data_IF_445620495310
#
_entry.id   IF_445620495310
#
_cell.length_a   1.000
_cell.length_b   1.000
_cell.length_c   1.000
_cell.angle_alpha   90.00
_cell.angle_beta   90.00
_cell.angle_gamma   90.00
#
_symmetry.space_group_name_H-M   'P 1'
#
loop_
_entity.id
_entity.type
_entity.pdbx_description
1 polymer ?
#
# COMPACT_ATOMS: atom_id res chain seq x y z
N UNK A 1 -20.58 27.16 -20.45
CA UNK A 1 -19.57 26.27 -19.56
C UNK A 1 -20.13 25.69 -18.73
N UNK A 2 -20.25 24.17 -18.49
CA UNK A 2 -20.55 23.30 -17.27
C UNK A 2 -19.30 22.21 -16.88
N UNK A 3 -18.41 23.12 -16.35
CA UNK A 3 -17.12 22.41 -15.63
C UNK A 3 -18.05 21.69 -14.75
N UNK A 4 -18.15 20.15 -15.06
CA UNK A 4 -17.82 19.20 -13.93
C UNK A 4 -16.72 18.68 -13.75
N UNK A 5 -15.84 19.61 -13.21
CA UNK A 5 -14.62 19.87 -12.47
C UNK A 5 -14.76 19.56 -10.68
N UNK A 6 -14.80 18.20 -10.18
CA UNK A 6 -15.07 18.13 -8.79
C UNK A 6 -14.90 17.48 -8.43
N UNK A 7 -14.67 16.18 -9.50
CA UNK A 7 -13.87 14.71 -8.86
C UNK A 7 -12.82 13.75 -9.00
N UNK A 8 -11.61 15.15 -9.55
CA UNK A 8 -10.36 14.67 -9.69
C UNK A 8 -9.35 14.91 -8.42
N UNK A 9 -9.47 16.19 -7.69
CA UNK A 9 -8.69 16.27 -6.55
C UNK A 9 -8.99 15.22 -5.31
N UNK A 10 -10.15 14.83 -4.83
CA UNK A 10 -10.28 14.13 -3.77
C UNK A 10 -9.60 12.77 -4.05
N UNK A 11 -9.58 11.88 -5.42
CA UNK A 11 -8.74 10.66 -6.05
C UNK A 11 -7.37 11.29 -5.96
N UNK A 12 -6.85 12.37 -5.68
CA UNK A 12 -5.52 12.95 -5.70
C UNK A 12 -4.73 12.79 -4.20
N UNK A 13 -5.46 13.48 -3.91
CA UNK A 13 -5.88 13.27 -1.88
C UNK A 13 -5.47 11.96 -2.01
N UNK A 14 -6.32 11.13 -1.90
CA UNK A 14 -6.36 9.99 -1.63
C UNK A 14 -5.39 9.16 -1.94
N UNK A 15 -4.71 8.94 -3.45
CA UNK A 15 -3.37 8.39 -3.62
C UNK A 15 -2.32 8.59 -3.30
N UNK A 16 -2.37 10.01 -2.77
CA UNK A 16 -0.89 10.64 -2.01
C UNK A 16 -1.18 10.81 -0.60
N UNK A 17 -2.20 10.62 -0.17
CA UNK A 17 -2.27 9.44 1.86
C UNK A 17 -2.30 8.04 1.66
N UNK A 18 -2.46 7.25 0.62
CA UNK A 18 -1.73 6.00 0.56
C UNK A 18 -0.25 5.70 0.41
N UNK A 19 0.16 7.02 -0.66
CA UNK A 19 1.62 6.61 -0.58
C UNK A 19 2.56 7.20 0.43
N UNK A 20 1.75 8.15 1.44
CA UNK A 20 2.45 8.60 2.71
C UNK A 20 2.50 7.03 3.38
N UNK A 21 1.35 6.34 3.56
CA UNK A 21 0.98 5.67 4.37
C UNK A 21 2.10 4.39 4.40
N UNK A 22 2.34 4.25 2.87
CA UNK A 22 3.28 3.02 2.51
C UNK A 22 4.30 3.31 2.70
N UNK A 23 5.10 4.56 2.71
CA UNK A 23 6.12 5.32 3.09
C UNK A 23 6.13 4.88 3.99
N UNK A 24 5.37 5.26 5.26
CA UNK A 24 5.60 5.45 6.67
C UNK A 24 6.09 3.40 6.97
N UNK A 25 5.61 2.56 6.03
CA UNK A 25 5.86 1.26 6.93
C UNK A 25 6.90 0.87 6.83
N UNK A 26 8.13 1.41 5.96
CA UNK A 26 9.86 1.26 5.78
C UNK A 26 10.34 1.32 6.99
N UNK A 27 9.63 1.91 8.20
CA UNK A 27 10.00 2.12 9.50
C UNK A 27 9.60 1.21 10.50
N UNK A 28 8.33 0.34 10.01
CA UNK A 28 7.09 -0.09 10.60
C UNK A 28 8.44 -1.52 11.22
N UNK A 29 7.79 -2.15 12.38
CA UNK A 29 7.89 -3.71 12.55
C UNK A 29 6.54 -4.03 13.04
N UNK A 30 6.77 -5.05 12.22
CA UNK A 30 4.93 -5.56 12.21
C UNK A 30 4.98 -6.30 13.36
N UNK A 31 4.33 -6.94 13.98
CA UNK A 31 3.86 -8.07 15.23
C UNK A 31 4.15 -9.10 14.53
N UNK A 32 4.25 -9.75 13.44
CA UNK A 32 4.07 -10.69 13.03
C UNK A 32 5.68 -10.85 11.84
N UNK A 33 6.15 -12.37 12.37
CA UNK A 33 7.55 -12.08 11.99
C UNK A 33 7.56 -12.44 10.39
N UNK A 34 8.39 -12.10 10.08
CA UNK A 34 8.80 -12.23 8.37
C UNK A 34 8.71 -13.48 8.16
N UNK A 35 9.29 -14.61 8.72
CA UNK A 35 9.48 -16.32 7.98
C UNK A 35 7.85 -16.77 7.84
N UNK A 36 6.57 -16.08 8.69
CA UNK A 36 5.37 -16.76 9.02
C UNK A 36 5.22 -15.85 7.69
N UNK A 37 5.15 -14.88 7.21
CA UNK A 37 4.93 -13.95 6.13
C UNK A 37 5.64 -14.19 4.98
N UNK A 38 6.90 -14.68 4.98
CA UNK A 38 7.31 -15.54 3.65
C UNK A 38 6.54 -16.94 3.18
N UNK A 39 6.64 -17.84 4.48
CA UNK A 39 6.04 -19.10 4.45
C UNK A 39 4.16 -18.82 3.58
N UNK A 40 3.76 -17.59 4.09
CA UNK A 40 2.19 -17.78 3.68
C UNK A 40 2.15 -17.14 2.54
N UNK A 41 3.07 -16.35 1.84
CA UNK A 41 3.20 -15.79 0.79
C UNK A 41 3.28 -16.82 -0.35
N UNK A 42 4.62 -17.78 0.04
CA UNK A 42 4.78 -18.91 -0.76
C UNK A 42 3.72 -19.56 -0.87
N UNK A 43 2.50 -19.74 0.25
CA UNK A 43 1.71 -21.13 0.06
C UNK A 43 0.33 -20.41 -0.80
N UNK A 44 0.15 -19.30 -0.58
CA UNK A 44 -0.87 -18.48 -1.82
C UNK A 44 -0.27 -18.33 -3.09
N UNK A 45 1.21 -18.50 -3.37
CA UNK A 45 1.61 -18.40 -4.98
C UNK A 45 1.56 -16.79 -5.09
N UNK A 46 1.75 -16.06 -4.80
CA UNK A 46 1.77 -14.54 -4.12
C UNK A 46 3.51 -13.82 -4.37
N UNK A 47 3.88 -13.61 -5.21
CA UNK A 47 5.42 -13.26 -5.24
C UNK A 47 5.03 -11.70 -5.49
N UNK A 48 5.90 -10.54 -4.15
CA UNK A 48 5.84 -9.51 -4.24
C UNK A 48 7.71 -9.40 -4.00
N UNK A 49 8.39 -8.17 -5.20
CA UNK A 49 9.45 -7.98 -4.20
C UNK A 49 9.36 -6.65 -3.49
N UNK A 50 7.97 -5.79 -3.40
CA UNK A 50 7.92 -5.05 -2.00
C UNK A 50 7.66 -5.59 -1.01
N UNK A 51 8.48 -5.46 0.08
CA UNK A 51 8.45 -5.70 1.45
C UNK A 51 7.33 -5.28 2.04
N UNK A 52 6.66 -4.22 1.80
CA UNK A 52 5.81 -3.57 2.56
C UNK A 52 4.32 -4.47 1.95
N UNK A 53 4.35 -4.94 0.84
CA UNK A 53 3.19 -5.65 0.62
C UNK A 53 3.00 -7.44 0.97
#
# INVERSE_FOLDING_TARGET
MNQKQGGNDARHDDDSALSDFLASLVDYTPTIPDVLVEHYLAKSGFQCPDVRL
#
